data_IF_727360956398
#
_entry.id   IF_727360956398
#
_cell.length_a   1.000
_cell.length_b   1.000
_cell.length_c   1.000
_cell.angle_alpha   90.00
_cell.angle_beta   90.00
_cell.angle_gamma   90.00
#
_symmetry.space_group_name_H-M   'P 1'
#
loop_
_entity.id
_entity.type
_entity.pdbx_description
1 polymer ?
#
# COMPACT_ATOMS: atom_id res chain seq x y z
N UNK A 1 24.24 12.61 -12.79
CA UNK A 1 24.04 12.82 -11.34
C UNK A 1 22.28 11.88 -11.53
N UNK A 2 22.58 10.85 -10.64
CA UNK A 2 21.35 10.10 -10.69
C UNK A 2 20.26 10.21 -9.37
N UNK A 3 19.18 10.68 -9.60
CA UNK A 3 18.22 11.31 -8.69
C UNK A 3 17.54 10.90 -8.08
N UNK A 4 17.26 9.51 -8.60
CA UNK A 4 15.83 8.62 -8.14
C UNK A 4 14.35 9.18 -8.36
N UNK A 5 13.49 8.83 -7.18
CA UNK A 5 12.40 9.53 -7.61
C UNK A 5 11.92 10.03 -5.85
N UNK A 6 11.24 11.30 -6.22
CA UNK A 6 11.62 12.92 -4.84
C UNK A 6 10.15 11.82 -4.08
N UNK A 7 9.40 11.03 -4.44
CA UNK A 7 8.56 10.18 -3.25
C UNK A 7 9.05 9.42 -2.46
N UNK A 8 10.66 9.04 -2.29
CA UNK A 8 11.22 7.93 -1.12
C UNK A 8 11.94 8.51 -0.50
N UNK A 9 11.99 10.19 -0.69
CA UNK A 9 12.69 10.67 0.16
C UNK A 9 11.95 11.08 1.71
N UNK A 10 11.30 10.73 1.64
CA UNK A 10 10.15 11.04 3.42
C UNK A 10 10.53 9.90 3.78
N UNK A 11 11.09 8.34 3.38
CA UNK A 11 11.41 7.62 4.23
C UNK A 11 12.60 7.98 5.08
N UNK A 12 13.54 8.53 4.52
CA UNK A 12 14.47 8.99 5.23
C UNK A 12 14.09 9.56 6.58
N UNK A 13 13.20 9.90 6.92
CA UNK A 13 12.68 10.74 8.35
C UNK A 13 11.93 9.53 9.17
N UNK A 14 11.31 9.60 10.58
CA UNK A 14 10.94 8.91 11.38
C UNK A 14 9.47 8.82 10.80
N UNK A 15 8.87 8.35 11.06
CA UNK A 15 7.00 8.22 11.04
C UNK A 15 6.83 9.44 12.24
N UNK A 16 5.59 9.93 11.65
CA UNK A 16 4.82 11.18 12.49
C UNK A 16 4.52 10.66 14.07
N UNK A 17 3.69 9.41 13.67
CA UNK A 17 2.75 8.46 14.63
C UNK A 17 3.83 6.94 14.89
N UNK A 18 3.55 7.10 16.17
CA UNK A 18 4.11 5.44 16.36
C UNK A 18 2.61 4.78 16.35
N UNK A 19 2.91 3.48 16.02
CA UNK A 19 2.05 2.31 16.25
C UNK A 19 0.64 2.34 17.34
N UNK A 20 1.08 2.54 18.79
CA UNK A 20 -0.08 2.55 19.57
C UNK A 20 -0.91 3.80 19.43
N UNK A 21 -0.50 5.06 18.88
CA UNK A 21 -1.03 6.48 18.15
C UNK A 21 -2.22 5.80 16.75
N UNK A 22 -1.71 5.25 16.06
CA UNK A 22 -2.00 4.76 15.09
C UNK A 22 -3.21 3.87 15.51
N UNK A 23 -3.09 2.68 16.35
CA UNK A 23 -4.31 1.95 17.02
C UNK A 23 -5.44 2.63 17.62
N UNK A 24 -4.89 4.03 18.36
CA UNK A 24 -5.95 4.45 18.99
C UNK A 24 -6.67 5.38 17.88
N UNK A 25 -6.39 5.62 16.69
CA UNK A 25 -7.12 6.70 15.99
C UNK A 25 -8.29 5.73 15.13
N UNK A 26 -7.46 4.31 14.99
CA UNK A 26 -8.49 3.35 14.51
C UNK A 26 -9.42 2.25 14.80
N UNK A 27 -9.53 2.94 15.94
CA UNK A 27 -10.29 1.81 17.19
C UNK A 27 -9.59 0.17 16.75
N UNK A 28 -8.47 0.13 17.04
CA UNK A 28 -7.36 -0.99 16.64
C UNK A 28 -6.87 -1.59 18.14
N UNK A 29 -7.27 -3.06 18.53
CA UNK A 29 -5.62 -3.67 19.46
C UNK A 29 -4.60 -3.57 19.18
N UNK A 30 -3.29 -2.91 19.65
CA UNK A 30 -2.46 -2.49 19.17
C UNK A 30 -1.65 -4.21 19.47
N UNK A 31 -2.04 -5.24 20.18
CA UNK A 31 -1.56 -6.86 20.32
C UNK A 31 -2.25 -7.37 19.17
N UNK A 32 -3.14 -7.02 18.06
CA UNK A 32 -3.57 -7.64 16.80
C UNK A 32 -2.61 -7.60 15.86
N UNK A 33 -2.57 -8.44 14.92
CA UNK A 33 -1.64 -7.85 13.57
C UNK A 33 -2.39 -7.00 12.62
N UNK A 34 -1.98 -6.64 12.00
CA UNK A 34 -2.81 -5.14 11.17
C UNK A 34 -2.31 -5.85 9.69
N UNK A 35 -3.23 -5.84 8.57
CA UNK A 35 -3.49 -6.16 7.10
C UNK A 35 -4.11 -4.85 6.85
N UNK A 36 -3.08 -3.94 5.37
CA UNK A 36 -3.50 -2.78 5.03
C UNK A 36 -3.73 -3.44 3.78
N UNK A 37 -5.09 -3.22 3.47
CA UNK A 37 -5.59 -3.26 1.97
C UNK A 37 -5.63 -1.98 1.11
N UNK A 38 -5.11 -1.58 0.31
CA UNK A 38 -4.57 -0.45 -0.44
C UNK A 38 -5.70 -0.61 -2.03
N UNK A 39 -6.58 0.15 -1.82
CA UNK A 39 -7.32 0.10 -2.75
C UNK A 39 -6.70 0.45 -4.58
N UNK A 40 -7.53 0.58 -5.88
CA UNK A 40 -6.77 1.04 -6.88
C UNK A 40 -7.72 1.79 -7.32
N UNK A 41 -7.13 2.86 -8.54
CA UNK A 41 -8.22 3.42 -9.34
C UNK A 41 -9.46 2.94 -10.29
N UNK A 42 -9.05 1.21 -10.81
CA UNK A 42 -9.51 0.86 -11.97
C UNK A 42 -11.25 0.02 -11.77
N UNK A 43 -11.83 1.03 -10.25
CA UNK A 43 -13.13 0.20 -10.06
C UNK A 43 -13.46 -1.64 -9.70
N UNK A 44 -12.24 -1.68 -9.22
CA UNK A 44 -12.55 -3.27 -8.72
C UNK A 44 -13.72 -3.33 -7.29
N UNK A 45 -14.45 -4.17 -7.53
CA UNK A 45 -14.97 -4.30 -5.77
C UNK A 45 -14.60 -4.71 -4.91
N UNK A 46 -13.93 -3.80 -4.09
CA UNK A 46 -13.16 -3.52 -2.92
C UNK A 46 -13.72 -3.65 -2.21
N UNK A 47 -14.73 -4.09 -2.53
CA UNK A 47 -16.10 -4.02 -1.40
C UNK A 47 -16.37 -5.72 -1.40
N UNK A 48 -16.28 -5.80 -1.96
CA UNK A 48 -16.57 -7.91 -2.46
C UNK A 48 -15.39 -8.55 -1.17
N UNK A 49 -13.84 -7.76 -2.14
CA UNK A 49 -12.90 -8.45 -1.52
C UNK A 49 -12.73 -8.12 0.25
N UNK A 50 -12.83 -6.72 0.83
CA UNK A 50 -12.77 -6.85 2.02
C UNK A 50 -14.19 -7.67 2.85
N UNK A 51 -15.12 -8.24 2.63
CA UNK A 51 -16.41 -9.06 2.41
C UNK A 51 -15.44 -10.40 2.78
N UNK A 52 -14.92 -10.81 1.96
CA UNK A 52 -14.15 -12.13 1.42
C UNK A 52 -13.01 -12.37 2.74
N UNK A 53 -12.98 -10.85 2.83
CA UNK A 53 -11.56 -10.78 4.64
C UNK A 53 -12.39 -11.66 5.33
N UNK A 54 -13.29 -10.23 5.85
CA UNK A 54 -13.91 -10.10 7.47
C UNK A 54 -14.75 -11.65 7.14
N UNK A 55 -15.37 -12.33 6.34
CA UNK A 55 -16.48 -13.66 6.63
C UNK A 55 -14.70 -14.75 6.52
N UNK A 56 -13.54 -14.31 5.75
CA UNK A 56 -13.10 -15.74 6.29
C UNK A 56 -11.95 -15.53 8.01
N UNK A 57 -12.15 -13.94 8.31
CA UNK A 57 -11.43 -13.69 10.06
C UNK A 57 -12.74 -14.40 10.71
N UNK A 58 -13.86 -14.26 10.74
CA UNK A 58 -15.19 -14.75 11.08
C UNK A 58 -15.29 -16.44 11.22
N UNK A 59 -14.58 -16.82 10.26
CA UNK A 59 -14.83 -18.36 9.81
C UNK A 59 -13.71 -19.05 10.18
N UNK A 60 -12.94 -18.52 11.19
CA UNK A 60 -11.20 -19.06 11.32
C UNK A 60 -10.53 -19.47 10.39
N UNK A 61 -10.98 -18.78 8.60
CA UNK A 61 -9.71 -19.37 7.77
C UNK A 61 -8.71 -18.47 7.39
N UNK A 62 -8.51 -17.35 8.03
CA UNK A 62 -7.67 -16.76 8.29
C UNK A 62 -7.29 -16.30 9.66
N UNK A 63 -6.00 -15.99 10.47
CA UNK A 63 -5.95 -15.77 12.08
C UNK A 63 -6.61 -14.01 12.43
N UNK A 64 -7.43 -14.26 13.69
CA UNK A 64 -7.63 -12.92 13.97
C UNK A 64 -6.41 -11.42 13.36
N UNK A 65 -7.15 -10.75 13.02
CA UNK A 65 -6.80 -9.58 12.62
C UNK A 65 -7.28 -8.29 12.61
N UNK A 66 -6.91 -6.96 12.24
CA UNK A 66 -7.60 -6.09 12.08
C UNK A 66 -7.23 -5.43 10.78
N UNK A 67 -8.17 -4.87 9.98
CA UNK A 67 -7.57 -4.71 8.41
C UNK A 67 -8.08 -3.25 7.93
N UNK A 68 -7.08 -2.21 8.09
CA UNK A 68 -7.15 -0.81 7.48
C UNK A 68 -7.27 -1.13 6.22
N UNK A 69 -8.59 -0.47 5.93
CA UNK A 69 -8.73 -0.14 4.48
C UNK A 69 -8.36 1.18 3.70
N UNK A 70 -7.47 1.38 3.07
CA UNK A 70 -7.16 2.65 2.43
C UNK A 70 -7.34 2.40 1.05
N UNK A 71 -8.54 3.63 0.53
CA UNK A 71 -9.24 3.21 -1.02
C UNK A 71 -8.22 4.20 -1.43
N UNK A 72 -8.14 4.05 -3.00
CA UNK A 72 -7.37 4.67 -3.98
C UNK A 72 -7.93 6.18 -4.03
N UNK A 73 -6.91 7.49 -4.19
CA UNK A 73 -7.64 8.94 -3.67
C UNK A 73 -8.41 8.93 -5.30
N UNK A 74 -8.31 8.48 -6.19
CA UNK A 74 -9.12 8.34 -7.63
C UNK A 74 -9.91 7.83 -8.02
N UNK A 75 -10.11 6.21 -7.04
CA UNK A 75 -10.46 4.89 -7.39
C UNK A 75 -12.39 5.12 -6.74
N UNK A 76 -12.69 6.07 -6.14
CA UNK A 76 -14.28 6.20 -5.70
C UNK A 76 -14.77 4.96 -4.60
N UNK A 77 -13.73 4.56 -4.06
CA UNK A 77 -13.82 3.24 -3.18
C UNK A 77 -13.99 1.79 -3.86
N UNK A 78 -13.80 1.79 -5.27
CA UNK A 78 -14.10 0.51 -6.32
C UNK A 78 -15.55 0.55 -7.13
N UNK A 79 -15.77 -0.31 -6.88
CA UNK A 79 -17.06 -0.12 -7.92
C UNK A 79 -18.25 -0.73 -6.81
N UNK A 80 -19.07 0.65 -6.63
CA UNK A 80 -19.81 0.89 -5.75
C UNK A 80 -19.64 0.97 -4.95
N UNK A 81 -18.61 2.13 -4.53
CA UNK A 81 -17.59 1.98 -2.89
C UNK A 81 -18.68 3.02 -2.32
N UNK A 82 -19.60 3.39 -2.22
CA UNK A 82 -20.76 3.99 -1.15
C UNK A 82 -20.59 2.73 -0.18
N UNK A 83 -21.07 1.20 -0.56
CA UNK A 83 -21.31 0.39 0.34
C UNK A 83 -20.07 0.20 1.90
N UNK A 84 -19.12 0.74 1.15
CA UNK A 84 -17.89 0.82 2.21
C UNK A 84 -18.48 1.41 3.58
N UNK A 85 -18.78 2.64 3.22
CA UNK A 85 -19.06 3.44 4.24
C UNK A 85 -20.54 3.05 5.54
N UNK A 86 -21.33 2.83 4.33
CA UNK A 86 -22.46 2.20 5.20
C UNK A 86 -22.32 0.61 5.74
N UNK A 87 -21.25 -0.20 5.29
CA UNK A 87 -21.39 -1.16 5.91
C UNK A 87 -21.09 -1.44 7.69
N UNK A 88 -21.43 -2.11 8.28
CA UNK A 88 -21.16 -2.21 9.71
C UNK A 88 -19.70 -3.04 9.63
N UNK A 89 -18.30 -2.62 9.54
CA UNK A 89 -17.57 -3.77 9.73
C UNK A 89 -17.29 -4.04 10.70
N UNK A 90 -17.07 -5.37 11.37
CA UNK A 90 -16.20 -5.99 12.30
C UNK A 90 -14.77 -5.77 12.47
N UNK A 91 -14.15 -6.37 11.30
CA UNK A 91 -12.85 -6.54 10.95
C UNK A 91 -11.72 -4.88 10.28
N UNK A 92 -12.83 -4.36 9.78
CA UNK A 92 -12.41 -3.32 8.95
C UNK A 92 -12.46 -2.13 9.57
N UNK A 93 -11.34 -0.92 9.50
CA UNK A 93 -11.76 0.20 9.36
C UNK A 93 -10.84 1.32 8.29
N UNK A 94 -11.57 1.91 8.51
CA UNK A 94 -11.14 3.16 7.00
C UNK A 94 -10.12 4.05 7.83
N UNK A 95 -8.87 3.62 6.72
CA UNK A 95 -7.72 4.44 7.31
C UNK A 95 -8.23 6.18 7.31
N UNK A 96 -7.46 6.68 8.47
CA UNK A 96 -8.52 7.93 8.91
C UNK A 96 -8.12 9.70 7.99
N UNK A 97 -6.93 9.30 7.44
CA UNK A 97 -7.12 10.38 6.02
C UNK A 97 -7.78 10.38 5.39
N UNK A 98 -8.13 9.12 5.00
CA UNK A 98 -9.66 8.83 3.72
C UNK A 98 -10.48 8.36 4.14
N UNK A 99 -11.17 8.98 5.88
CA UNK A 99 -12.63 8.64 5.86
C UNK A 99 -13.57 10.01 5.25
N UNK A 100 -12.84 10.74 5.02
CA UNK A 100 -13.72 12.12 4.81
C UNK A 100 -13.82 11.98 3.20
N UNK A 101 -12.88 11.17 2.29
CA UNK A 101 -12.91 10.77 1.09
C UNK A 101 -14.37 9.46 0.87
N UNK A 102 -13.90 9.14 1.87
CA UNK A 102 -15.01 7.59 2.00
C UNK A 102 -16.77 8.20 1.82
N UNK A 103 -16.62 9.20 2.78
CA UNK A 103 -17.70 9.76 3.38
C UNK A 103 -18.25 10.68 1.93
N UNK A 104 -17.22 11.37 1.26
CA UNK A 104 -17.84 12.39 0.10
C UNK A 104 -18.35 11.37 -1.30
N UNK A 105 -17.69 10.24 -1.09
CA UNK A 105 -17.96 9.29 -2.44
C UNK A 105 -19.84 8.59 -2.17
N UNK A 106 -19.64 8.29 -0.38
CA UNK A 106 -21.32 7.92 -0.11
C UNK A 106 -22.27 9.12 -0.34
N UNK A 107 -22.30 10.54 -0.31
CA UNK A 107 -22.81 11.38 -0.88
C UNK A 107 -23.01 11.48 -2.32
N UNK A 108 -22.16 11.08 -2.88
CA UNK A 108 -22.21 11.19 -4.46
C UNK A 108 -21.28 12.21 -5.04
N UNK A 109 -20.19 12.77 -4.21
CA UNK A 109 -19.27 14.25 -4.49
C UNK A 109 -18.46 13.36 -5.90
N UNK A 110 -17.75 13.70 -6.74
CA UNK A 110 -16.91 13.03 -7.68
C UNK A 110 -15.51 13.77 -7.52
N UNK A 111 -15.40 14.05 -6.91
CA UNK A 111 -13.87 15.07 -6.14
C UNK A 111 -12.70 13.80 -6.29
N UNK A 112 -11.35 13.83 -6.55
CA UNK A 112 -10.37 13.39 -5.74
C UNK A 112 -9.67 13.47 -4.27
N UNK A 113 -8.99 12.61 -3.44
CA UNK A 113 -8.45 12.95 -2.62
C UNK A 113 -7.10 13.38 -3.18
N UNK A 114 -6.20 14.19 -1.79
CA UNK A 114 -4.66 14.41 -2.39
C UNK A 114 -3.95 14.24 -0.83
N UNK A 115 -4.27 13.04 -0.43
CA UNK A 115 -3.35 13.08 0.71
C UNK A 115 -2.37 13.16 0.75
N UNK A 116 -1.74 13.52 2.00
CA UNK A 116 -0.43 14.31 2.76
C UNK A 116 0.85 12.90 2.15
N UNK A 117 1.99 12.46 1.63
CA UNK A 117 2.36 11.41 1.50
C UNK A 117 3.06 10.89 2.76
N UNK A 118 2.87 11.68 3.90
CA UNK A 118 3.57 11.75 4.82
C UNK A 118 2.25 10.34 5.89
N UNK A 119 1.42 10.51 5.48
CA UNK A 119 0.30 9.43 6.15
C UNK A 119 0.58 8.28 5.37
N UNK A 120 1.26 7.95 4.42
CA UNK A 120 1.41 7.08 3.84
C UNK A 120 2.69 6.56 4.26
N UNK A 121 3.77 6.71 5.01
CA UNK A 121 4.99 6.31 5.81
C UNK A 121 4.34 6.07 7.21
N UNK A 122 3.47 7.09 7.75
CA UNK A 122 2.72 6.86 9.18
C UNK A 122 2.12 5.27 9.32
N UNK A 123 1.06 4.82 7.79
CA UNK A 123 0.34 3.81 7.98
C UNK A 123 1.59 2.24 7.70
N UNK A 124 2.21 2.78 7.06
CA UNK A 124 3.31 1.61 6.54
C UNK A 124 4.19 1.14 7.54
N UNK A 125 4.61 1.89 8.23
CA UNK A 125 5.28 2.31 9.91
C UNK A 125 4.41 1.25 10.60
N UNK A 126 2.91 1.28 10.90
CA UNK A 126 2.23 1.15 11.73
C UNK A 126 1.66 -0.66 11.25
N UNK A 127 1.76 -1.11 9.91
CA UNK A 127 0.80 -2.25 9.94
C UNK A 127 1.90 -3.08 9.91
N UNK A 128 1.44 -4.27 9.55
CA UNK A 128 2.28 -5.61 9.66
C UNK A 128 2.73 -6.34 8.27
N UNK A 129 1.15 -5.85 7.48
CA UNK A 129 1.45 -6.83 5.69
C UNK A 129 0.28 -6.06 5.15
N UNK A 130 0.73 -5.63 3.89
CA UNK A 130 0.19 -4.85 2.56
C UNK A 130 -0.34 -5.76 1.38
N UNK A 131 -1.51 -5.45 1.14
CA UNK A 131 -2.92 -6.13 0.34
C UNK A 131 -2.50 -4.75 -0.52
N UNK A 132 -2.19 -5.12 -2.13
CA UNK A 132 -2.80 -3.82 -2.92
C UNK A 132 -2.64 -4.41 -4.35
N UNK A 133 -3.70 -3.86 -5.18
CA UNK A 133 -3.24 -4.39 -6.50
C UNK A 133 -2.10 -3.66 -6.95
N UNK A 134 -1.66 -4.01 -8.17
CA UNK A 134 0.00 -3.43 -8.94
C UNK A 134 0.08 -2.14 -8.83
N UNK A 135 0.96 -1.58 -7.87
CA UNK A 135 1.22 -0.04 -7.65
C UNK A 135 2.31 0.18 -6.75
N UNK A 136 2.95 1.43 -7.14
CA UNK A 136 4.37 1.46 -6.28
C UNK A 136 4.32 1.31 -4.45
N UNK A 137 3.41 1.53 -3.77
CA UNK A 137 3.12 1.15 -2.26
C UNK A 137 3.71 -0.26 -1.71
N UNK A 138 3.52 -1.10 -2.63
CA UNK A 138 4.37 -2.57 -2.80
C UNK A 138 5.97 -1.77 -2.15
N UNK A 139 6.43 -1.37 -2.79
CA UNK A 139 7.89 -1.02 -3.18
C UNK A 139 7.95 -0.26 -1.88
N UNK A 140 7.31 0.76 -1.51
CA UNK A 140 7.10 1.64 0.02
C UNK A 140 7.06 0.58 1.30
N UNK A 141 6.56 -0.58 1.08
CA UNK A 141 5.95 -1.64 2.22
C UNK A 141 7.14 -2.16 2.17
N UNK A 142 7.90 -2.27 1.17
CA UNK A 142 9.29 -3.23 1.36
C UNK A 142 10.71 -2.59 1.93
N UNK A 143 10.09 -1.33 1.79
CA UNK A 143 11.36 -0.38 2.57
C UNK A 143 10.87 -0.42 4.05
N UNK A 144 9.80 -0.57 4.36
CA UNK A 144 9.54 -0.40 5.35
C UNK A 144 9.27 -2.23 6.26
N UNK A 145 10.22 -2.90 5.82
CA UNK A 145 10.30 -4.51 5.89
C UNK A 145 9.21 -5.31 5.84
N UNK A 146 7.99 -4.63 5.59
CA UNK A 146 6.55 -5.16 5.58
C UNK A 146 6.38 -5.78 4.16
N UNK A 147 6.18 -7.28 4.44
CA UNK A 147 5.69 -8.05 3.50
C UNK A 147 4.29 -7.53 2.92
N UNK A 148 4.60 -7.98 1.76
CA UNK A 148 3.41 -7.41 0.61
C UNK A 148 2.75 -8.58 -0.47
N UNK A 149 1.43 -8.20 -0.48
CA UNK A 149 0.74 -9.33 -1.53
C UNK A 149 0.10 -8.22 -2.38
N UNK A 150 0.63 -8.27 -4.27
CA UNK A 150 0.32 -8.41 -5.61
C UNK A 150 -1.28 -8.49 -5.85
N UNK A 151 -2.18 -8.52 -5.63
CA UNK A 151 -4.08 -8.79 -5.95
C UNK A 151 -4.29 -8.62 -7.01
N UNK A 152 -4.53 -9.22 -8.15
CA UNK A 152 -5.13 -9.11 -9.47
C UNK A 152 -6.19 -9.47 -9.58
N UNK A 153 -7.52 -8.84 -9.06
CA UNK A 153 -8.54 -9.53 -9.17
C UNK A 153 -9.07 -9.91 -10.44
N UNK A 154 -9.98 -11.14 -10.74
CA UNK A 154 -10.85 -11.84 -11.92
C UNK A 154 -11.38 -10.73 -12.67
N UNK A 155 -12.03 -9.69 -11.77
CA UNK A 155 -12.86 -8.81 -12.49
C UNK A 155 -12.23 -7.63 -13.47
N UNK A 156 -10.53 -7.79 -13.36
CA UNK A 156 -9.54 -6.53 -14.01
C UNK A 156 -9.11 -7.37 -14.96
N UNK A 157 -9.19 -9.38 -14.93
CA UNK A 157 -8.25 -10.10 -16.03
C UNK A 157 -9.36 -9.35 -17.57
N UNK A 158 -8.32 -9.38 -18.44
CA UNK A 158 -8.53 -9.32 -19.71
C UNK A 158 -9.26 -7.57 -20.21
N UNK A 159 -8.67 -6.63 -19.89
CA UNK A 159 -8.49 -5.11 -20.00
C UNK A 159 -7.73 -4.47 -19.32
N UNK A 160 -6.88 -3.76 -19.70
CA UNK A 160 -5.64 -3.04 -18.95
C UNK A 160 -4.83 -3.64 -17.68
N UNK A 161 -5.05 -4.69 -17.00
CA UNK A 161 -4.34 -4.97 -16.11
C UNK A 161 -3.01 -6.19 -16.91
N UNK A 162 -3.50 -6.87 -18.14
CA UNK A 162 -3.11 -8.14 -18.14
C UNK A 162 -1.75 -7.11 -19.08
N UNK A 163 -2.06 -5.95 -19.95
CA UNK A 163 -1.45 -4.96 -20.96
C UNK A 163 -0.79 -4.10 -19.33
N UNK A 164 -0.97 -3.93 -18.45
CA UNK A 164 0.23 -3.20 -17.25
C UNK A 164 1.13 -4.40 -16.94
N UNK A 165 0.51 -5.58 -16.34
CA UNK A 165 1.51 -6.78 -16.22
C UNK A 165 2.75 -7.15 -17.22
N UNK A 166 2.46 -6.78 -18.61
CA UNK A 166 3.18 -6.53 -19.43
C UNK A 166 3.83 -5.49 -19.70
N UNK A 167 3.48 -4.36 -18.91
CA UNK A 167 4.83 -3.28 -18.68
C UNK A 167 6.17 -3.75 -18.38
N UNK A 168 6.93 -3.80 -18.92
CA UNK A 168 8.38 -4.15 -18.68
C UNK A 168 9.03 -3.38 -17.42
N UNK A 169 8.05 -2.80 -16.55
CA UNK A 169 8.68 -1.88 -15.77
C UNK A 169 8.27 -2.52 -14.46
N UNK A 170 7.51 -3.26 -14.30
CA UNK A 170 7.34 -4.71 -13.30
C UNK A 170 7.38 -5.96 -13.28
N UNK A 171 8.05 -6.15 -14.59
CA UNK A 171 8.64 -7.46 -14.51
C UNK A 171 9.54 -7.66 -13.30
N UNK A 172 10.65 -6.54 -12.83
CA UNK A 172 11.26 -7.24 -11.93
C UNK A 172 10.47 -7.19 -10.55
N UNK A 173 9.15 -6.74 -10.06
CA UNK A 173 8.22 -6.84 -9.16
C UNK A 173 7.57 -8.49 -9.32
N UNK A 174 7.58 -8.96 -10.23
CA UNK A 174 6.98 -10.24 -10.62
C UNK A 174 7.74 -11.19 -9.94
N UNK A 175 9.07 -10.84 -10.34
CA UNK A 175 10.10 -11.97 -10.37
C UNK A 175 10.75 -11.88 -9.19
N UNK A 176 10.56 -10.84 -8.25
CA UNK A 176 11.39 -10.89 -6.93
C UNK A 176 10.30 -11.79 -5.90
N UNK A 177 10.80 -12.99 -5.54
CA UNK A 177 10.70 -13.84 -4.63
C UNK A 177 9.96 -13.35 -3.43
N UNK A 178 10.05 -12.10 -3.03
CA UNK A 178 9.71 -11.49 -1.98
C UNK A 178 8.19 -10.75 -1.86
N UNK A 179 8.03 -10.63 -2.98
CA UNK A 179 6.26 -10.14 -3.70
C UNK A 179 5.57 -11.64 -3.75
N UNK A 180 4.09 -11.47 -3.05
CA UNK A 180 3.42 -12.36 -3.51
C UNK A 180 2.65 -12.00 -4.17
N UNK A 181 2.08 -12.74 -5.37
CA UNK A 181 1.24 -12.23 -6.33
C UNK A 181 -0.32 -13.80 -6.41
N UNK A 182 -1.47 -12.95 -5.84
CA UNK A 182 -2.46 -13.59 -5.87
C UNK A 182 -3.40 -13.35 -7.40
N UNK A 183 -3.39 -14.22 -8.32
CA UNK A 183 -4.54 -14.01 -9.34
C UNK A 183 -5.81 -14.34 -9.48
N UNK A 184 -6.52 -13.87 -9.71
CA UNK A 184 -8.09 -14.04 -8.87
C UNK A 184 -8.46 -14.02 -7.57
N UNK A 185 -10.19 -14.34 -7.71
CA UNK A 185 -10.40 -13.90 -6.10
C UNK A 185 -10.44 -14.93 -5.43
N UNK A 186 -9.91 -16.16 -6.24
CA UNK A 186 -10.10 -17.22 -5.11
C UNK A 186 -8.65 -17.73 -4.73
N UNK A 187 -7.84 -16.57 -5.40
CA UNK A 187 -6.41 -16.94 -4.78
C UNK A 187 -6.16 -15.79 -3.78
N UNK A 188 -6.84 -14.92 -3.17
CA UNK A 188 -7.05 -14.05 -2.37
C UNK A 188 -7.04 -14.90 -0.66
N UNK A 189 -7.92 -15.41 -0.25
CA UNK A 189 -7.36 -15.78 0.83
C UNK A 189 -6.35 -16.32 1.23
N UNK A 190 -5.89 -17.45 0.75
CA UNK A 190 -5.40 -18.46 0.77
C UNK A 190 -4.06 -17.88 0.45
N UNK A 191 -3.20 -16.77 -0.31
CA UNK A 191 -2.26 -15.65 -0.28
C UNK A 191 -2.43 -14.70 1.29
N UNK A 192 -3.14 -14.21 1.50
CA UNK A 192 -3.39 -13.56 2.78
C UNK A 192 -2.89 -14.21 3.98
N UNK A 193 -2.90 -15.71 3.50
CA UNK A 193 -2.64 -16.56 4.86
C UNK A 193 -1.01 -16.86 5.29
N UNK A 194 -0.62 -16.93 3.73
CA UNK A 194 0.91 -16.88 3.48
C UNK A 194 1.30 -15.96 4.08
N UNK A 195 0.87 -14.87 3.30
CA UNK A 195 1.42 -13.40 3.72
C UNK A 195 1.62 -13.13 5.39
N UNK A 196 0.50 -13.56 5.90
CA UNK A 196 0.28 -13.34 7.09
C UNK A 196 1.35 -14.25 8.17
N UNK A 197 1.74 -15.45 6.95
CA UNK A 197 2.99 -16.34 8.38
C UNK A 197 4.15 -15.19 8.18
N UNK A 198 4.50 -15.13 6.70
CA UNK A 198 5.60 -14.08 6.86
C UNK A 198 5.82 -12.76 7.48
N UNK A 199 4.92 -12.89 8.15
CA UNK A 199 5.04 -11.53 9.33
C UNK A 199 5.88 -11.98 10.54
N UNK A 200 5.11 -13.39 10.81
CA UNK A 200 6.39 -14.02 11.73
C UNK A 200 7.63 -14.55 11.74
N UNK A 201 7.96 -14.17 10.61
CA UNK A 201 9.41 -14.89 10.09
C UNK A 201 10.76 -14.10 10.54
N UNK A 202 11.33 -14.69 11.77
CA UNK A 202 13.33 -14.08 11.47
C UNK A 202 13.55 -13.15 10.27
N UNK A 203 13.62 -12.76 10.11
CA UNK A 203 14.84 -11.90 9.14
C UNK A 203 13.97 -11.46 7.74
N UNK A 204 12.45 -11.64 7.97
CA UNK A 204 12.14 -10.99 6.63
C UNK A 204 11.52 -9.66 6.59
N UNK A 205 12.13 -8.88 7.43
CA UNK A 205 12.44 -7.29 7.13
C UNK A 205 13.84 -7.07 6.29
N UNK A 206 15.19 -8.25 6.57
CA UNK A 206 16.25 -7.91 6.57
C UNK A 206 16.23 -8.21 4.75
N UNK A 207 15.34 -9.17 4.90
CA UNK A 207 15.40 -9.63 2.86
C UNK A 207 14.16 -9.08 1.94
N UNK A 208 13.58 -8.59 2.98
CA UNK A 208 12.65 -7.14 2.39
C UNK A 208 13.42 -5.96 1.64
N UNK A 209 14.37 -5.69 3.24
CA UNK A 209 14.89 -3.97 2.68
C UNK A 209 16.52 -4.63 1.38
N UNK A 210 16.69 -5.67 1.25
CA UNK A 210 17.49 -6.44 0.43
C UNK A 210 17.04 -6.30 -0.88
N UNK A 211 15.63 -7.08 -0.94
CA UNK A 211 15.04 -6.69 -2.37
C UNK A 211 14.66 -5.20 -2.64
N UNK A 212 14.33 -4.20 -1.80
CA UNK A 212 13.74 -3.00 -1.87
C UNK A 212 14.97 -1.98 -2.59
N UNK A 213 16.36 -2.41 -2.45
CA UNK A 213 17.53 -2.17 -3.12
C UNK A 213 17.64 -2.26 -4.70
N UNK A 214 17.35 -3.32 -4.86
CA UNK A 214 16.78 -3.25 -6.32
C UNK A 214 16.36 -2.00 -7.51
N UNK A 215 14.99 -2.04 -6.63
CA UNK A 215 14.00 -0.65 -7.30
C UNK A 215 14.19 0.49 -6.80
N UNK A 216 15.01 0.53 -5.86
CA UNK A 216 14.82 2.38 -4.68
C UNK A 216 16.41 2.36 -4.32
N UNK A 217 17.12 3.11 -4.69
CA UNK A 217 18.32 3.91 -5.11
C UNK A 217 18.46 4.88 -3.50
N UNK A 218 19.11 4.29 -2.57
CA UNK A 218 19.49 5.15 -1.35
C UNK A 218 20.68 5.88 -2.09
N UNK A 219 20.53 7.06 -1.48
CA UNK A 219 21.25 8.13 -1.66
C UNK A 219 21.98 9.30 -0.19
N UNK A 220 23.12 10.03 0.08
CA UNK A 220 23.29 10.13 1.19
C UNK A 220 22.80 11.45 1.56
N UNK A 221 22.33 12.38 0.54
CA UNK A 221 21.70 13.54 0.57
C UNK A 221 20.41 13.20 0.27
N UNK A 222 19.47 14.45 0.92
CA UNK A 222 17.55 14.80 0.66
C UNK A 222 17.90 14.64 -0.80
N UNK A 223 16.71 14.48 -1.76
CA UNK A 223 16.22 15.10 -3.18
C UNK A 223 16.57 16.14 -3.65
N UNK A 224 15.79 17.07 -2.83
CA UNK A 224 16.09 18.80 -2.73
C UNK A 224 17.65 19.32 -2.35
N UNK A 225 18.21 18.99 -2.02
CA UNK A 225 19.51 19.07 -1.60
C UNK A 225 20.15 18.70 -2.65
N UNK A 226 20.45 17.60 -3.15
CA UNK A 226 20.92 17.28 -4.68
C UNK A 226 20.42 17.61 -5.68
N UNK A 227 18.84 18.44 -6.01
CA UNK A 227 18.26 18.86 -6.83
C UNK A 227 18.93 20.13 -7.04
N UNK A 228 19.17 20.82 -5.85
CA UNK A 228 19.91 22.22 -5.25
C UNK A 228 21.31 22.54 -5.64
N UNK A 229 22.51 21.34 -5.11
CA UNK A 229 23.63 20.77 -5.95
C UNK A 229 23.82 21.36 -7.19
N UNK A 230 22.69 20.04 -8.12
CA UNK A 230 22.98 20.33 -9.07
C UNK A 230 22.84 21.74 -10.34
N UNK A 231 21.66 22.65 -9.45
CA UNK A 231 21.53 23.47 -10.21
C UNK A 231 22.53 24.67 -10.21
N UNK A 232 22.55 24.85 -9.01
CA UNK A 232 24.34 25.91 -8.43
C UNK A 232 25.17 25.28 -9.46
N UNK A 233 25.48 23.95 -9.96
CA UNK A 233 26.73 23.74 -10.69
C UNK A 233 26.11 23.80 -12.23
N UNK A 234 25.42 23.90 -12.57
CA UNK A 234 25.39 24.20 -13.88
C UNK A 234 25.12 25.65 -13.97
N UNK A 235 24.50 26.28 -13.36
CA UNK A 235 24.53 28.28 -13.58
C UNK A 235 25.91 28.30 -13.27
N UNK A 236 26.96 28.05 -12.36
CA UNK A 236 28.19 28.27 -12.18
C UNK A 236 29.29 27.58 -13.69
N UNK A 237 28.91 26.76 -14.17
CA UNK A 237 29.51 25.95 -15.18
C UNK A 237 28.63 26.63 -16.88
N UNK A 238 27.71 27.00 -16.54
CA UNK A 238 27.49 27.97 -17.74
C UNK A 238 27.56 29.58 -18.14
N UNK A 239 28.70 30.09 -16.76
CA UNK A 239 29.04 31.36 -17.09
C UNK A 239 30.72 31.58 -17.74
N UNK A 240 31.28 30.13 -18.05
CA UNK A 240 32.62 29.88 -18.90
C UNK A 240 32.47 29.77 -20.14
#
# INVERSE_FOLDING_TARGET
>A
MPFGAAQFDIYRNPPRINRDEFCHRHDIDPAQPILLYAGSSKGADEFGHLRMIEDAIDACRLPPMSVIYRPHPWGRGGFKGERIADHPWRHVRIEESMRGYIEAVREGRKGISLPDYAETHDVLSSIDALVSPLSTIILEALLHGKPALCFLPASQAGSSLDLQASLVHFEDMYDDPEVLIARGDDALIPSIDDLMRRVGEPAIGERLATSSRHFVTDFDAAYGERLTTFFNELVQGGRS
#
